data_IF_149625228466
#
_entry.id   IF_149625228466
#
_cell.length_a   1.000
_cell.length_b   1.000
_cell.length_c   1.000
_cell.angle_alpha   90.00
_cell.angle_beta   90.00
_cell.angle_gamma   90.00
#
_symmetry.space_group_name_H-M   'P 1'
#
loop_
_entity.id
_entity.type
_entity.pdbx_description
1 polymer ?
#
# COMPACT_ATOMS: atom_id res chain seq x y z
N UNK A 1 2.49 15.91 -4.60
CA UNK A 1 3.04 15.02 -3.54
C UNK A 1 2.82 16.24 -2.06
N UNK A 2 3.15 17.25 -2.01
CA UNK A 2 3.30 18.00 -0.88
C UNK A 2 1.92 17.97 -0.14
N UNK A 3 0.66 18.34 -1.07
CA UNK A 3 -0.71 18.75 -0.26
C UNK A 3 -0.80 17.22 0.19
N UNK A 4 -0.85 15.72 -0.72
CA UNK A 4 -0.75 14.66 -0.46
C UNK A 4 -0.26 13.97 1.24
N UNK A 5 0.85 14.46 1.30
CA UNK A 5 1.69 14.23 2.48
C UNK A 5 0.99 15.46 3.58
N UNK A 6 0.43 16.38 3.42
CA UNK A 6 -0.08 17.12 4.66
C UNK A 6 -1.81 16.52 4.89
N UNK A 7 -2.23 16.04 4.00
CA UNK A 7 -3.59 15.53 4.18
C UNK A 7 -3.37 14.20 4.89
N UNK A 8 -2.16 13.18 4.12
CA UNK A 8 -2.16 12.07 5.10
C UNK A 8 -1.55 12.80 6.89
N UNK A 9 -0.82 13.57 6.91
CA UNK A 9 0.06 14.01 8.33
C UNK A 9 -1.50 14.70 9.06
N UNK A 10 -2.85 15.06 8.18
CA UNK A 10 -3.89 15.30 8.64
C UNK A 10 -4.80 14.07 9.66
N UNK A 11 -4.15 13.20 9.08
CA UNK A 11 -4.58 11.64 9.65
C UNK A 11 -3.96 10.99 10.56
N UNK A 12 -2.92 11.48 10.91
CA UNK A 12 -1.87 10.84 11.97
C UNK A 12 -0.53 10.08 11.12
N UNK A 13 -0.42 10.36 9.66
CA UNK A 13 0.84 9.91 9.29
C UNK A 13 1.83 10.40 8.88
N UNK A 14 3.15 10.31 9.87
CA UNK A 14 4.10 10.77 9.70
C UNK A 14 5.32 10.75 9.00
N UNK A 15 5.11 9.39 8.26
CA UNK A 15 6.10 8.58 7.10
C UNK A 15 4.97 8.13 6.92
N UNK A 16 5.81 8.22 4.84
CA UNK A 16 5.17 7.35 4.13
C UNK A 16 5.85 6.93 2.99
N UNK A 17 5.56 5.90 1.84
CA UNK A 17 5.85 5.23 0.68
C UNK A 17 5.40 6.14 -0.04
N UNK A 18 5.77 6.64 -1.10
CA UNK A 18 5.36 7.48 -2.64
C UNK A 18 4.68 6.30 -3.12
N UNK A 19 3.99 5.82 -3.66
CA UNK A 19 3.20 4.61 -4.13
C UNK A 19 2.98 5.59 -5.55
N UNK A 20 3.45 4.71 -6.96
CA UNK A 20 3.78 4.73 -8.25
C UNK A 20 2.28 3.97 -8.36
N UNK A 21 1.69 4.20 -9.78
CA UNK A 21 0.57 3.44 -10.14
C UNK A 21 0.71 2.64 -11.76
N UNK A 22 0.38 1.62 -11.73
CA UNK A 22 0.51 1.09 -13.28
C UNK A 22 0.62 2.22 -14.10
N UNK A 23 1.10 2.55 -15.07
CA UNK A 23 1.13 3.89 -16.07
C UNK A 23 2.22 3.63 -16.89
N UNK A 24 2.22 4.39 -18.20
CA UNK A 24 3.24 3.78 -19.20
C UNK A 24 4.70 3.87 -18.33
N UNK A 25 5.97 3.43 -19.08
CA UNK A 25 6.99 3.77 -18.67
C UNK A 25 7.16 5.53 -18.32
N UNK A 26 7.09 5.97 -19.64
CA UNK A 26 7.21 7.36 -19.63
C UNK A 26 6.92 8.27 -17.90
N UNK A 27 5.84 7.67 -17.69
CA UNK A 27 4.72 8.50 -16.48
C UNK A 27 5.13 8.19 -15.63
N UNK A 28 5.64 6.88 -15.50
CA UNK A 28 6.32 6.12 -14.11
C UNK A 28 7.67 6.30 -13.89
N UNK A 29 8.37 7.06 -15.11
CA UNK A 29 10.00 7.57 -14.85
C UNK A 29 10.18 9.08 -14.35
N UNK A 30 8.63 9.76 -15.28
CA UNK A 30 8.62 11.00 -14.14
C UNK A 30 7.92 11.32 -12.82
N UNK A 31 7.12 10.40 -12.36
CA UNK A 31 6.77 10.23 -11.32
C UNK A 31 8.23 10.27 -10.28
N UNK A 32 9.10 8.99 -10.74
CA UNK A 32 9.93 8.54 -10.54
C UNK A 32 11.25 9.32 -9.97
N UNK A 33 10.96 10.61 -10.91
CA UNK A 33 12.17 11.51 -11.14
C UNK A 33 11.59 12.57 -10.19
N UNK A 34 10.32 13.05 -9.75
CA UNK A 34 9.82 13.89 -8.94
C UNK A 34 9.81 13.32 -7.74
N UNK A 35 9.41 12.09 -7.31
CA UNK A 35 9.99 11.57 -5.90
C UNK A 35 11.41 11.32 -5.65
N UNK A 36 12.22 11.27 -6.20
CA UNK A 36 13.96 11.35 -6.41
C UNK A 36 13.79 12.89 -5.70
N UNK A 37 13.51 14.51 -6.16
CA UNK A 37 13.43 15.52 -5.09
C UNK A 37 12.78 15.60 -4.27
N UNK A 38 12.00 14.48 -3.19
CA UNK A 38 10.95 14.58 -2.38
C UNK A 38 11.21 13.75 -1.47
N UNK A 39 12.13 12.10 -1.40
CA UNK A 39 12.49 11.61 -0.75
C UNK A 39 13.24 12.48 0.50
N UNK A 40 12.78 11.99 1.79
CA UNK A 40 13.70 12.75 2.92
C UNK A 40 13.64 13.92 2.70
N UNK A 41 13.34 14.73 2.66
CA UNK A 41 13.06 16.06 1.97
C UNK A 41 11.66 16.79 3.51
N UNK A 42 11.99 17.46 3.54
CA UNK A 42 10.75 18.75 4.35
C UNK A 42 9.33 18.77 3.47
N UNK A 43 8.72 18.01 3.51
CA UNK A 43 7.25 18.49 2.80
C UNK A 43 6.42 19.25 3.25
N UNK A 44 6.48 20.10 4.59
CA UNK A 44 5.31 20.35 5.32
C UNK A 44 4.25 19.41 5.92
N UNK A 45 4.45 18.41 5.71
CA UNK A 45 3.65 17.18 6.17
C UNK A 45 4.50 15.75 6.79
N UNK A 46 3.84 14.60 5.93
CA UNK A 46 4.52 13.74 6.27
C UNK A 46 5.70 13.22 5.51
N UNK A 47 6.45 12.69 5.92
CA UNK A 47 7.71 12.65 5.31
C UNK A 47 7.60 11.22 4.34
N UNK A 48 8.13 11.72 3.01
CA UNK A 48 8.50 10.32 1.86
C UNK A 48 8.90 9.89 2.03
N UNK A 49 9.81 8.27 2.93
CA UNK A 49 10.77 7.38 3.00
C UNK A 49 11.25 7.06 2.03
N UNK A 50 10.55 7.04 1.24
CA UNK A 50 11.05 6.14 -0.42
C UNK A 50 9.96 6.08 -1.47
N UNK A 51 10.21 5.30 -2.04
CA UNK A 51 8.94 5.13 -3.07
C UNK A 51 8.49 3.33 -3.29
N UNK A 52 7.52 2.92 -3.12
CA UNK A 52 6.89 1.67 -3.26
C UNK A 52 6.20 1.86 -5.18
N UNK A 53 7.65 1.04 -5.54
CA UNK A 53 7.54 0.65 -6.82
C UNK A 53 6.17 -0.72 -7.22
N UNK A 54 5.07 0.21 -7.27
CA UNK A 54 3.63 -0.78 -7.74
C UNK A 54 3.68 -0.79 -9.31
N UNK A 55 4.20 -2.16 -9.39
CA UNK A 55 4.53 -2.43 -10.93
C UNK A 55 6.35 -3.15 -10.83
N UNK A 56 6.49 -3.13 -12.41
CA UNK A 56 6.23 -3.06 -13.53
C UNK A 56 4.60 -3.53 -14.00
N UNK A 57 4.71 -4.67 -13.90
CA UNK A 57 4.04 -5.43 -14.44
C UNK A 57 2.49 -6.15 -13.19
N UNK A 58 1.31 -6.04 -13.69
CA UNK A 58 0.38 -6.34 -13.25
C UNK A 58 0.00 -7.46 -14.48
N UNK A 59 -1.15 -8.52 -13.57
CA UNK A 59 -1.87 -9.25 -14.13
C UNK A 59 -2.83 -8.87 -15.04
N UNK A 60 -3.34 -9.11 -16.21
CA UNK A 60 -4.70 -8.20 -16.45
C UNK A 60 -5.98 -8.58 -15.48
N UNK A 61 -6.35 -9.69 -15.89
CA UNK A 61 -7.35 -10.24 -14.51
C UNK A 61 -7.43 -9.92 -13.37
N UNK A 62 -6.11 -9.30 -12.71
CA UNK A 62 -5.97 -8.68 -11.00
C UNK A 62 -5.54 -7.39 -11.40
N UNK A 63 -5.56 -6.28 -12.89
CA UNK A 63 -5.39 -4.59 -12.56
C UNK A 63 -6.15 -4.25 -11.99
N UNK A 64 -7.61 -4.68 -11.24
CA UNK A 64 -8.37 -3.43 -10.27
C UNK A 64 -8.57 -2.52 -11.05
N UNK A 65 -8.38 -1.47 -10.47
CA UNK A 65 -8.90 0.21 -11.39
C UNK A 65 -7.80 0.41 -12.16
N UNK A 66 -6.61 -0.22 -11.89
CA UNK A 66 -5.50 0.52 -13.09
C UNK A 66 -5.61 0.30 -14.62
N UNK A 67 -5.29 1.11 -15.43
CA UNK A 67 -5.29 1.44 -16.62
C UNK A 67 -4.56 -0.13 -17.31
N UNK A 68 -4.68 -0.79 -18.45
CA UNK A 68 -4.18 -1.83 -19.17
C UNK A 68 -2.76 -1.73 -18.96
N UNK A 69 -2.35 -2.84 -18.12
CA UNK A 69 -0.67 -2.70 -17.79
C UNK A 69 0.53 -2.55 -19.26
N UNK A 70 1.02 -1.79 -19.58
CA UNK A 70 1.77 -1.70 -20.29
C UNK A 70 2.84 -2.92 -19.95
N UNK A 71 3.77 -3.36 -20.88
CA UNK A 71 5.09 -4.18 -20.51
C UNK A 71 6.57 -3.66 -21.24
N UNK A 72 6.94 -3.51 -19.82
CA UNK A 72 8.27 -2.96 -20.04
C UNK A 72 9.47 -4.07 -20.50
N UNK A 73 9.80 -3.24 -21.72
CA UNK A 73 11.16 -3.86 -21.92
C UNK A 73 12.05 -4.11 -21.35
N UNK A 74 12.66 -4.85 -21.18
CA UNK A 74 14.48 -5.14 -20.34
C UNK A 74 14.94 -4.03 -20.49
N UNK A 75 15.08 -3.15 -21.42
CA UNK A 75 15.91 -1.89 -21.41
C UNK A 75 15.30 -0.64 -20.18
N UNK A 76 14.22 -1.20 -20.13
CA UNK A 76 13.23 -0.05 -19.53
C UNK A 76 13.27 -0.60 -17.77
N UNK A 77 13.03 -2.01 -17.55
CA UNK A 77 14.01 -2.59 -16.85
C UNK A 77 15.08 -1.55 -15.67
N UNK A 78 15.61 -2.30 -17.25
CA UNK A 78 17.32 -1.40 -16.38
C UNK A 78 17.63 -0.04 -16.32
N UNK A 79 16.60 0.65 -16.66
CA UNK A 79 16.28 1.73 -16.71
C UNK A 79 15.81 2.22 -14.88
N UNK A 80 14.90 1.40 -14.69
CA UNK A 80 14.07 1.38 -13.68
C UNK A 80 15.07 1.42 -12.06
N UNK A 81 16.40 0.37 -12.28
CA UNK A 81 17.52 0.30 -11.76
C UNK A 81 17.69 1.43 -11.36
N UNK A 82 18.31 2.78 -11.99
CA UNK A 82 18.40 4.21 -12.10
C UNK A 82 18.14 4.47 -10.73
N UNK A 83 16.84 4.39 -10.23
CA UNK A 83 16.15 4.90 -9.25
C UNK A 83 15.99 4.37 -7.77
N UNK A 84 17.29 2.78 -7.92
CA UNK A 84 17.15 1.81 -6.62
C UNK A 84 17.36 2.35 -5.20
N UNK A 85 18.47 3.40 -5.24
CA UNK A 85 18.87 4.51 -4.23
C UNK A 85 17.39 5.08 -3.50
N UNK A 86 16.50 5.45 -4.40
CA UNK A 86 14.92 5.71 -3.67
C UNK A 86 13.54 4.74 -3.74
N UNK A 87 14.16 3.35 -4.22
CA UNK A 87 13.18 2.62 -3.87
C UNK A 87 13.41 1.73 -2.75
N UNK A 88 11.92 1.51 -2.22
CA UNK A 88 12.16 0.87 -0.71
C UNK A 88 11.38 -0.69 -0.85
N UNK A 89 10.28 -0.34 -1.86
CA UNK A 89 9.58 -1.58 -2.21
C UNK A 89 9.49 -2.14 -3.41
N UNK A 90 9.23 -3.17 -4.15
CA UNK A 90 8.84 -3.24 -5.27
C UNK A 90 7.72 -4.28 -5.36
N UNK A 91 6.38 -4.06 -5.93
CA UNK A 91 5.03 -5.37 -5.94
C UNK A 91 5.73 -6.04 -7.61
N UNK A 92 5.61 -6.92 -7.45
CA UNK A 92 5.33 -7.77 -9.08
C UNK A 92 4.38 -9.03 -8.56
N UNK A 93 4.19 -9.22 -10.17
CA UNK A 93 3.09 -10.55 -10.24
C UNK A 93 3.93 -11.71 -10.77
N UNK A 94 4.15 -12.75 -9.87
CA UNK A 94 5.35 -14.07 -10.38
C UNK A 94 4.69 -14.57 -11.28
N UNK A 95 4.00 -14.65 -11.88
CA UNK A 95 3.03 -15.44 -13.41
C UNK A 95 3.96 -14.64 -14.29
N UNK A 96 4.41 -13.47 -14.18
CA UNK A 96 5.13 -12.44 -15.73
C UNK A 96 6.65 -13.68 -15.63
N UNK A 97 6.15 -14.00 -16.89
CA UNK A 97 7.86 -14.55 -17.36
C UNK A 97 9.35 -13.41 -16.63
N UNK A 98 9.53 -12.61 -16.71
CA UNK A 98 10.08 -11.46 -16.35
C UNK A 98 10.10 -10.87 -14.93
N UNK A 99 9.35 -12.19 -14.17
CA UNK A 99 9.26 -11.60 -12.61
C UNK A 99 10.42 -12.04 -12.21
N UNK A 100 11.00 -13.15 -12.17
CA UNK A 100 12.50 -13.89 -11.17
C UNK A 100 13.68 -12.55 -11.90
N UNK A 101 13.91 -12.48 -12.79
CA UNK A 101 14.62 -11.29 -13.14
C UNK A 101 14.62 -10.28 -12.31
N UNK A 102 13.42 -9.90 -12.55
CA UNK A 102 13.22 -8.53 -11.75
C UNK A 102 13.52 -8.83 -10.15
N UNK A 103 12.95 -9.54 -9.65
CA UNK A 103 13.42 -9.61 -8.72
C UNK A 103 15.05 -9.87 -8.14
N UNK A 104 15.31 -11.13 -8.83
CA UNK A 104 17.08 -10.42 -8.51
C UNK A 104 17.60 -9.44 -8.20
N UNK A 105 17.48 -8.51 -9.85
CA UNK A 105 17.77 -7.17 -9.54
C UNK A 105 17.09 -6.54 -8.23
N UNK A 106 15.66 -6.40 -8.00
CA UNK A 106 15.70 -5.82 -6.75
C UNK A 106 16.11 -6.15 -5.44
N UNK A 107 16.24 -7.77 -5.00
CA UNK A 107 17.06 -7.70 -3.73
C UNK A 107 18.55 -7.46 -4.00
N UNK A 108 19.03 -7.68 -4.82
CA UNK A 108 20.85 -7.39 -5.28
C UNK A 108 20.60 -5.66 -4.85
N UNK A 109 19.56 -4.95 -5.22
CA UNK A 109 19.54 -3.18 -4.60
C UNK A 109 19.28 -2.80 -3.47
N UNK A 110 18.79 -4.10 -2.40
CA UNK A 110 18.09 -3.19 -1.18
C UNK A 110 16.95 -3.49 -1.19
N UNK A 111 15.81 -3.68 -2.45
CA UNK A 111 14.69 -3.21 -2.68
C UNK A 111 13.57 -4.25 -1.73
N UNK A 112 13.02 -3.96 -0.97
CA UNK A 112 11.79 -4.99 -0.91
C UNK A 112 11.16 -5.27 -1.46
N UNK A 113 10.35 -6.47 -1.42
CA UNK A 113 9.57 -7.36 -2.78
C UNK A 113 8.19 -7.80 -2.63
N UNK A 114 7.36 -7.46 -2.72
CA UNK A 114 5.88 -7.49 -2.49
C UNK A 114 5.17 -8.43 -3.29
N UNK A 115 3.79 -8.70 -3.74
CA UNK A 115 3.06 -9.96 -4.51
C UNK A 115 1.96 -8.95 -4.01
N UNK A 116 1.15 -8.85 -5.48
CA UNK A 116 0.38 -7.70 -5.34
C UNK A 116 -0.33 -7.85 -6.93
N UNK A 117 -1.34 -7.66 -7.01
CA UNK A 117 -2.42 -7.75 -8.87
C UNK A 117 -1.92 -8.84 -9.54
N UNK A 118 -2.27 -9.95 -9.25
CA UNK A 118 -1.40 -11.27 -9.49
C UNK A 118 -2.52 -12.41 -9.54
N UNK A 119 -3.06 -13.23 -10.84
CA UNK A 119 -3.33 -14.40 -10.83
C UNK A 119 -2.90 -15.41 -10.11
N UNK A 120 -1.51 -15.33 -9.94
CA UNK A 120 -0.75 -16.20 -9.81
C UNK A 120 -1.00 -17.50 -8.99
N UNK A 121 -0.54 -18.92 -9.01
CA UNK A 121 -1.29 -20.39 -8.20
C UNK A 121 -0.18 -19.56 -6.89
N UNK A 122 -0.50 -20.79 -6.15
CA UNK A 122 0.22 -20.68 -4.81
C UNK A 122 1.46 -21.39 -5.02
N UNK A 123 1.99 -22.18 -5.82
CA UNK A 123 3.01 -22.62 -6.46
C UNK A 123 4.18 -21.52 -6.87
N UNK A 124 3.25 -21.09 -7.73
CA UNK A 124 4.07 -19.77 -8.32
C UNK A 124 3.83 -18.20 -6.99
N UNK A 125 3.35 -18.36 -6.08
CA UNK A 125 3.63 -17.26 -4.65
C UNK A 125 4.96 -18.40 -4.21
N UNK A 126 4.81 -19.17 -3.75
CA UNK A 126 6.13 -20.38 -3.06
C UNK A 126 7.16 -19.96 -4.13
N UNK A 127 7.16 -20.32 -5.26
CA UNK A 127 8.45 -19.67 -5.89
C UNK A 127 9.14 -18.56 -5.77
N UNK A 128 8.25 -17.54 -5.85
CA UNK A 128 8.65 -16.21 -5.32
C UNK A 128 8.93 -16.09 -4.34
N UNK A 129 8.69 -16.23 -3.16
CA UNK A 129 9.02 -16.69 -1.73
C UNK A 129 10.42 -16.47 -1.64
N UNK A 130 11.11 -18.10 -2.92
CA UNK A 130 12.33 -18.64 -2.89
C UNK A 130 13.17 -16.92 -3.58
N UNK A 131 12.38 -16.08 -4.54
CA UNK A 131 13.29 -15.08 -5.20
C UNK A 131 13.33 -13.71 -4.05
N UNK A 132 12.72 -14.21 -3.05
CA UNK A 132 13.06 -12.79 -1.77
C UNK A 132 11.84 -12.48 -1.18
N UNK A 133 10.26 -13.00 -2.25
CA UNK A 133 9.75 -11.82 -1.30
C UNK A 133 8.89 -12.19 0.13
N UNK A 134 8.48 -11.23 0.69
CA UNK A 134 8.20 -11.29 2.23
C UNK A 134 6.75 -10.29 2.51
N UNK A 135 6.51 -9.85 1.65
CA UNK A 135 5.16 -9.10 1.76
C UNK A 135 4.47 -9.49 0.70
N UNK A 136 2.53 -9.50 0.81
CA UNK A 136 1.56 -9.08 0.03
C UNK A 136 1.06 -7.93 -0.05
N UNK A 137 1.01 -7.17 -0.52
CA UNK A 137 -0.45 -6.20 -0.65
C UNK A 137 -1.98 -6.27 -0.43
N UNK A 138 -2.78 -5.50 0.22
CA UNK A 138 -3.89 -5.08 -0.11
C UNK A 138 -4.90 -6.83 -0.04
N UNK A 139 -4.33 -7.56 1.26
CA UNK A 139 -5.12 -9.00 0.96
C UNK A 139 -6.44 -8.72 0.60
N UNK A 140 -7.28 -10.08 -0.02
CA UNK A 140 -8.18 -9.69 -0.88
C UNK A 140 -8.48 -8.97 -1.70
N UNK A 141 -7.82 -7.62 -2.01
CA UNK A 141 -7.85 -7.00 -3.26
C UNK A 141 -7.02 -7.51 -4.34
N UNK A 142 -7.58 -7.18 -5.73
CA UNK A 142 -6.89 -7.56 -7.35
C UNK A 142 -5.97 -8.86 -6.72
N UNK A 143 -6.72 -9.97 -6.41
CA UNK A 143 -5.45 -11.39 -6.60
C UNK A 143 -6.41 -12.46 -6.76
N UNK A 144 -5.57 -13.28 -7.19
CA UNK A 144 -6.16 -15.07 -7.57
C UNK A 144 -6.46 -15.47 -6.10
N UNK A 145 -7.71 -16.15 -6.11
CA UNK A 145 -7.68 -17.45 -5.42
C UNK A 145 -8.33 -18.72 -5.83
N UNK A 146 -8.42 -19.79 -4.71
CA UNK A 146 -9.40 -20.90 -5.71
C UNK A 146 -10.65 -21.18 -6.45
N UNK A 147 -11.41 -19.98 -6.14
CA UNK A 147 -13.07 -19.50 -6.76
C UNK A 147 -12.33 -19.53 -8.19
N UNK A 148 -11.82 -18.05 -8.51
CA UNK A 148 -11.07 -17.15 -9.43
C UNK A 148 -10.19 -18.51 -10.34
N UNK A 149 -9.44 -18.94 -10.18
CA UNK A 149 -8.56 -20.00 -10.79
C UNK A 149 -9.51 -21.41 -11.47
N UNK A 150 -10.28 -21.69 -10.14
CA UNK A 150 -10.95 -22.95 -10.62
C UNK A 150 -11.67 -22.51 -12.45
N UNK A 151 -12.03 -21.36 -12.50
CA UNK A 151 -12.92 -21.34 -13.93
C UNK A 151 -12.08 -21.28 -15.03
N UNK A 152 -10.39 -21.26 -14.53
CA UNK A 152 -9.62 -21.61 -16.06
C UNK A 152 -9.02 -23.02 -15.90
N UNK A 153 -9.34 -23.54 -14.21
CA UNK A 153 -8.26 -24.82 -13.95
C UNK A 153 -9.19 -26.00 -14.22
N UNK A 154 -8.41 -27.44 -14.28
CA UNK A 154 -9.12 -28.61 -14.11
C UNK A 154 -8.49 -29.06 -13.03
N UNK A 155 -8.64 -30.34 -12.89
CA UNK A 155 -8.05 -31.02 -11.86
C UNK A 155 -6.53 -31.41 -11.56
N UNK A 156 -5.98 -31.30 -10.49
CA UNK A 156 -6.69 -30.66 -9.08
C UNK A 156 -6.58 -28.93 -9.05
N UNK A 157 -7.56 -29.05 -7.84
CA UNK A 157 -8.10 -27.84 -7.89
C UNK A 157 -7.14 -27.23 -7.12
N UNK A 158 -6.35 -25.76 -7.09
CA UNK A 158 -4.94 -24.93 -6.78
C UNK A 158 -5.80 -23.78 -5.61
N UNK A 159 -4.61 -23.61 -4.87
CA UNK A 159 -4.89 -22.12 -4.40
C UNK A 159 -4.69 -21.19 -5.24
N UNK A 160 -4.73 -19.68 -4.97
CA UNK A 160 -4.15 -18.38 -5.43
C UNK A 160 -3.52 -17.92 -4.56
N UNK A 161 -2.93 -16.99 -4.73
CA UNK A 161 -2.03 -15.99 -4.34
C UNK A 161 -2.89 -15.88 -2.59
N UNK A 162 -4.31 -15.39 -2.98
CA UNK A 162 -4.97 -15.19 -1.27
C UNK A 162 -4.60 -16.43 -0.45
N UNK A 163 -4.84 -17.83 -1.27
CA UNK A 163 -4.41 -19.18 0.14
C UNK A 163 -3.04 -19.12 0.08
N UNK A 164 -2.04 -19.20 -0.12
CA UNK A 164 -0.65 -18.52 -0.66
C UNK A 164 -0.37 -17.14 0.74
N UNK A 165 -1.20 -16.19 0.70
CA UNK A 165 -0.91 -15.17 1.64
C UNK A 165 -1.23 -15.48 2.79
N UNK A 166 -2.26 -16.67 3.06
CA UNK A 166 -2.77 -17.00 4.41
C UNK A 166 -1.99 -18.16 5.38
N UNK A 167 -1.47 -18.82 3.89
CA UNK A 167 -0.51 -20.54 4.75
C UNK A 167 0.71 -20.27 5.21
N UNK A 168 1.70 -19.28 4.18
CA UNK A 168 2.90 -19.49 4.27
C UNK A 168 3.46 -18.31 4.94
N UNK A 169 3.89 -18.57 6.47
CA UNK A 169 4.29 -17.92 7.74
C UNK A 169 5.10 -16.55 7.03
N UNK A 170 6.32 -16.93 6.26
CA UNK A 170 7.39 -15.97 5.56
C UNK A 170 6.24 -14.86 5.19
N UNK A 171 5.29 -14.78 4.47
CA UNK A 171 4.75 -13.43 4.37
C UNK A 171 4.24 -12.80 5.81
N UNK A 172 4.18 -11.39 4.97
CA UNK A 172 3.30 -10.31 5.66
C UNK A 172 2.42 -10.00 4.59
N UNK A 173 1.06 -9.35 5.12
CA UNK A 173 0.49 -8.75 4.05
C UNK A 173 -0.38 -7.13 4.83
N UNK A 174 -0.93 -6.48 4.07
CA UNK A 174 -1.41 -5.43 4.36
C UNK A 174 -3.04 -5.20 4.50
N UNK A 175 -4.08 -4.63 5.01
CA UNK A 175 -5.24 -4.38 4.79
C UNK A 175 -5.63 -2.72 4.77
N UNK A 176 -6.95 -2.69 3.37
CA UNK A 176 -7.67 -1.74 3.68
C UNK A 176 -8.96 -1.63 4.35
N UNK A 177 -8.42 -0.76 5.33
CA UNK A 177 -9.57 -0.91 6.50
C UNK A 177 -10.66 0.50 6.83
N UNK A 178 -11.04 0.70 5.25
CA UNK A 178 -11.85 1.79 5.39
C UNK A 178 -13.59 1.41 5.73
N UNK A 179 -13.74 0.14 5.72
CA UNK A 179 -15.44 -0.63 5.89
C UNK A 179 -15.90 -0.51 4.43
N UNK A 180 -14.71 -0.42 3.19
CA UNK A 180 -15.95 -0.42 1.82
C UNK A 180 -15.38 -1.37 1.29
N UNK A 181 -13.35 -1.40 1.52
CA UNK A 181 -12.60 -2.60 0.75
C UNK A 181 -12.82 -3.82 1.43
N UNK A 182 -13.48 -3.80 3.35
CA UNK A 182 -13.17 -4.89 4.07
C UNK A 182 -14.43 -4.85 4.79
N UNK A 183 -15.29 -5.58 5.00
CA UNK A 183 -16.12 -5.99 6.03
C UNK A 183 -15.04 -6.48 7.04
N UNK A 184 -15.93 -6.54 8.46
CA UNK A 184 -15.57 -6.40 10.19
C UNK A 184 -15.29 -7.58 9.82
N UNK A 185 -15.73 -9.09 9.49
CA UNK A 185 -15.77 -10.46 9.78
C UNK A 185 -14.30 -11.11 8.74
N UNK A 186 -13.85 -9.69 7.45
CA UNK A 186 -12.75 -9.85 6.37
C UNK A 186 -11.50 -9.17 7.30
N UNK A 187 -12.03 -8.24 8.21
CA UNK A 187 -10.75 -7.75 8.62
C UNK A 187 -10.23 -8.83 10.25
N UNK A 188 -11.56 -9.09 10.67
CA UNK A 188 -11.04 -10.55 11.80
C UNK A 188 -10.54 -11.38 11.24
N UNK A 189 -10.96 -11.90 9.71
CA UNK A 189 -10.11 -13.39 9.54
C UNK A 189 -8.13 -12.88 9.21
N UNK A 190 -8.57 -11.97 8.53
CA UNK A 190 -7.07 -11.32 8.39
C UNK A 190 -6.36 -11.28 9.89
N UNK A 191 -6.60 -10.52 10.49
CA UNK A 191 -5.74 -10.51 12.18
C UNK A 191 -5.78 -11.83 12.40
N UNK A 192 -6.82 -12.75 12.43
CA UNK A 192 -7.11 -13.85 13.06
C UNK A 192 -5.67 -15.10 12.51
N UNK A 193 -5.49 -14.47 11.15
CA UNK A 193 -4.71 -15.73 10.46
C UNK A 193 -2.98 -14.92 10.30
N UNK A 194 -3.11 -13.93 9.74
CA UNK A 194 -1.53 -13.26 10.18
C UNK A 194 -0.99 -12.64 11.33
N UNK A 195 -1.94 -12.28 12.21
CA UNK A 195 -1.39 -11.66 13.61
C UNK A 195 -0.91 -10.07 13.96
N UNK A 196 -0.69 -9.85 14.89
CA UNK A 196 -0.53 -8.56 14.84
C UNK A 196 1.02 -8.26 14.58
N UNK A 197 2.30 -9.26 14.18
CA UNK A 197 3.43 -9.03 13.83
C UNK A 197 3.00 -9.05 12.16
N UNK A 198 2.61 -9.36 11.23
CA UNK A 198 2.58 -9.77 10.06
C UNK A 198 1.82 -8.82 8.81
N UNK A 199 0.45 -8.37 9.83
CA UNK A 199 -0.66 -7.66 9.19
C UNK A 199 -0.52 -6.13 9.25
N UNK A 200 -0.22 -5.64 8.13
CA UNK A 200 -0.36 -3.66 8.63
C UNK A 200 -1.91 -3.28 7.89
N UNK A 201 -1.70 -2.35 8.37
CA UNK A 201 -3.05 -1.37 8.27
C UNK A 201 -1.96 -0.67 6.94
N UNK A 202 -3.06 -0.26 5.72
CA UNK A 202 -2.51 0.43 4.63
C UNK A 202 -3.77 1.57 4.29
N UNK A 203 -3.59 2.87 3.87
CA UNK A 203 -4.76 3.47 2.99
C UNK A 203 -5.11 2.88 1.89
N UNK A 204 -4.06 2.47 0.88
CA UNK A 204 -4.34 2.76 -0.53
C UNK A 204 -4.90 3.93 -0.96
N UNK A 205 -4.78 5.14 -0.55
CA UNK A 205 -5.88 6.26 -0.36
C UNK A 205 -5.07 6.98 -1.99
N UNK A 206 -6.35 7.44 -3.00
CA UNK A 206 -5.93 8.11 -3.76
C UNK A 206 -6.26 9.76 -3.52
N UNK A 207 -6.31 10.37 -5.02
CA UNK A 207 -6.30 11.96 -4.92
C UNK A 207 -7.22 12.54 -3.93
N UNK A 208 -8.39 11.62 -3.74
CA UNK A 208 -9.57 12.21 -3.49
C UNK A 208 -10.06 12.24 -1.92
N UNK A 209 -8.75 11.75 -1.04
CA UNK A 209 -8.42 11.95 0.25
C UNK A 209 -8.75 13.90 0.57
N UNK A 210 -9.30 13.69 1.48
CA UNK A 210 -9.46 15.40 1.99
C UNK A 210 -10.28 15.92 1.12
N UNK A 211 -10.95 15.80 -0.38
CA UNK A 211 -11.45 16.41 -0.79
C UNK A 211 -12.99 16.16 -1.51
N UNK A 212 -13.70 16.87 -1.54
CA UNK A 212 -15.74 16.71 -2.23
C UNK A 212 -15.31 15.63 -3.14
N UNK A 213 -16.83 15.20 -2.09
CA UNK A 213 -17.28 14.31 -3.68
C UNK A 213 -17.11 14.71 -4.83
N UNK A 214 -16.60 13.95 -6.09
CA UNK A 214 -16.95 14.13 -7.36
C UNK A 214 -16.36 12.98 -7.98
N UNK A 215 -15.83 13.40 -9.65
CA UNK A 215 -15.35 12.74 -10.77
C UNK A 215 -13.16 13.38 -10.53
N UNK A 216 -12.85 12.55 -10.74
CA UNK A 216 -11.05 12.34 -10.64
C UNK A 216 -10.75 11.52 -11.40
N UNK A 217 -9.28 11.40 -11.36
CA UNK A 217 -8.69 10.61 -12.33
C UNK A 217 -7.46 9.86 -11.32
N UNK A 218 -7.59 8.60 -11.70
CA UNK A 218 -6.63 7.63 -10.59
C UNK A 218 -5.66 7.21 -12.00
N UNK A 219 -4.41 7.62 -11.24
CA UNK A 219 -3.18 7.36 -12.19
C UNK A 219 -2.55 8.94 -12.47
N UNK A 220 -2.54 9.15 -13.64
CA UNK A 220 -1.52 10.25 -14.48
C UNK A 220 -3.05 11.12 -14.79
N UNK A 221 -2.41 12.75 -14.36
CA UNK A 221 -3.53 13.34 -14.91
C UNK A 221 -4.15 13.65 -16.23
N UNK A 222 -3.28 13.44 -17.40
CA UNK A 222 -3.35 13.44 -18.66
C UNK A 222 -3.99 11.35 -19.65
N UNK A 223 -3.42 10.89 -18.41
CA UNK A 223 -3.65 9.31 -19.22
C UNK A 223 -4.46 8.24 -18.46
N UNK A 224 -4.90 8.81 -16.82
CA UNK A 224 -5.35 7.93 -15.92
C UNK A 224 -6.82 7.70 -16.25
N UNK A 225 -7.48 6.54 -15.46
CA UNK A 225 -8.77 6.30 -15.59
C UNK A 225 -9.50 7.16 -14.57
N UNK A 226 -10.72 7.57 -15.59
CA UNK A 226 -12.01 8.34 -14.69
C UNK A 226 -12.40 7.48 -13.61
N UNK A 227 -12.68 8.07 -12.77
CA UNK A 227 -13.26 7.41 -11.58
C UNK A 227 -13.83 8.41 -10.64
N UNK A 228 -14.99 8.23 -9.29
CA UNK A 228 -15.64 8.89 -8.44
C UNK A 228 -16.02 8.82 -7.12
N UNK A 229 -15.31 9.71 -6.25
CA UNK A 229 -15.50 9.21 -5.14
C UNK A 229 -17.12 9.77 -4.92
N UNK A 230 -17.14 8.87 -3.77
CA UNK A 230 -18.86 9.30 -3.24
C UNK A 230 -18.95 9.80 -1.65
N UNK A 231 -17.78 10.43 -1.39
CA UNK A 231 -17.54 10.87 -0.37
C UNK A 231 -16.76 9.43 1.06
N UNK A 232 -17.23 8.73 0.46
CA UNK A 232 -16.46 7.05 1.94
C UNK A 232 -15.41 6.43 1.10
N UNK A 233 -15.62 6.13 -0.50
CA UNK A 233 -14.67 5.39 -1.17
C UNK A 233 -14.58 5.57 -2.64
N UNK A 234 -13.33 5.65 -3.12
CA UNK A 234 -13.22 5.55 -4.64
C UNK A 234 -13.88 4.67 -5.73
N UNK A 235 -14.75 5.17 -6.98
CA UNK A 235 -15.32 4.09 -7.22
C UNK A 235 -14.87 4.23 -8.80
N UNK A 236 -15.34 3.33 -9.36
CA UNK A 236 -15.37 3.36 -11.25
C UNK A 236 -16.14 4.03 -11.63
N UNK A 237 -16.35 4.22 -12.86
CA UNK A 237 -17.57 5.35 -13.21
C UNK A 237 -18.61 4.87 -13.33
N UNK A 238 -19.08 3.60 -13.29
CA UNK A 238 -20.50 2.55 -13.61
C UNK A 238 -20.42 1.98 -11.82
N UNK A 239 -19.66 2.69 -10.83
CA UNK A 239 -19.93 1.82 -9.03
C UNK A 239 -19.68 0.37 -9.27
N UNK A 240 -19.39 -0.42 -10.32
CA UNK A 240 -19.13 -2.06 -9.76
C UNK A 240 -17.91 -2.24 -9.12
N UNK A 241 -17.24 -1.28 -9.32
CA UNK A 241 -15.72 -1.52 -8.55
C UNK A 241 -15.21 -0.39 -7.90
N UNK A 242 -14.73 -0.75 -6.99
CA UNK A 242 -13.36 0.04 -6.33
C UNK A 242 -12.62 0.63 -6.69
N UNK A 243 -12.06 1.56 -6.90
CA UNK A 243 -10.92 2.20 -7.09
C UNK A 243 -10.13 3.23 -6.06
N UNK A 244 -9.72 2.30 -5.45
CA UNK A 244 -8.70 2.75 -4.12
C UNK A 244 -9.46 3.59 -3.09
N UNK A 245 -8.99 3.50 -1.62
CA UNK A 245 -9.84 4.18 -0.45
C UNK A 245 -9.72 5.82 -0.91
N UNK A 246 -10.07 6.40 0.23
CA UNK A 246 -10.10 7.95 0.44
C UNK A 246 -10.22 8.57 1.78
N UNK A 247 -10.03 7.05 3.11
CA UNK A 247 -10.10 7.47 4.37
C UNK A 247 -8.47 7.47 4.78
N UNK A 248 -8.42 7.77 5.75
CA UNK A 248 -7.04 8.27 6.24
C UNK A 248 -6.80 7.30 7.31
N UNK A 249 -5.37 6.74 7.61
CA UNK A 249 -5.15 6.16 8.58
C UNK A 249 -5.91 5.68 9.81
N UNK A 250 -5.63 6.95 10.51
CA UNK A 250 -6.98 7.26 11.96
C UNK A 250 -8.22 6.44 11.71
N UNK A 251 -8.65 6.31 10.67
CA UNK A 251 -10.48 5.58 10.28
C UNK A 251 -9.54 4.41 10.13
N UNK A 252 -8.29 4.04 9.48
CA UNK A 252 -8.38 2.17 9.52
C UNK A 252 -8.03 1.80 10.78
N UNK A 253 -7.57 2.70 11.52
CA UNK A 253 -7.44 2.15 12.99
C UNK A 253 -8.19 2.12 13.73
N UNK A 254 -9.29 2.73 13.73
CA UNK A 254 -11.04 2.81 14.52
C UNK A 254 -11.42 1.30 13.71
N UNK A 255 -11.52 1.26 12.23
CA UNK A 255 -12.14 0.29 12.14
C UNK A 255 -11.62 -1.03 12.27
N UNK A 256 -10.00 -1.52 11.94
CA UNK A 256 -9.59 -2.31 12.71
C UNK A 256 -9.96 -2.62 14.05
N UNK A 257 -10.01 -1.86 15.32
CA UNK A 257 -10.03 -1.71 16.69
C UNK A 257 -11.61 -2.27 16.60
N UNK A 258 -12.71 -1.29 15.95
CA UNK A 258 -14.13 -2.06 15.96
C UNK A 258 -14.20 -3.64 15.67
N UNK A 259 -13.71 -3.88 14.48
CA UNK A 259 -13.66 -5.11 14.05
C UNK A 259 -13.03 -6.08 14.79
N UNK A 260 -12.34 -6.37 15.49
CA UNK A 260 -11.35 -7.37 16.24
C UNK A 260 -11.33 -7.21 17.63
N UNK A 261 -11.83 -5.80 18.12
CA UNK A 261 -11.63 -5.62 19.63
C UNK A 261 -10.57 -5.97 20.53
N UNK A 262 -9.15 -6.14 19.81
CA UNK A 262 -8.10 -6.50 20.21
C UNK A 262 -7.39 -4.86 21.18
N UNK A 263 -6.36 -4.89 22.29
CA UNK A 263 -5.84 -4.06 22.44
C UNK A 263 -5.44 -2.75 21.61
N UNK A 264 -5.55 -1.99 21.99
CA UNK A 264 -5.62 -0.83 20.99
C UNK A 264 -3.76 -0.48 20.66
N UNK A 265 -2.92 -0.93 21.84
CA UNK A 265 -1.63 -1.01 21.26
C UNK A 265 -0.96 -1.45 20.58
N UNK A 266 -1.78 -2.62 19.60
CA UNK A 266 -1.65 -4.12 19.14
C UNK A 266 -2.40 -3.36 17.80
N UNK A 267 -3.39 -2.61 17.43
CA UNK A 267 -3.56 -1.88 16.50
C UNK A 267 -2.94 -0.68 16.17
N UNK A 268 -2.39 -0.31 16.67
CA UNK A 268 -1.42 0.84 16.88
C UNK A 268 -0.04 0.27 15.86
N UNK A 269 0.78 -0.78 16.50
CA UNK A 269 1.22 -1.58 15.68
C UNK A 269 1.24 -1.61 14.13
N UNK A 270 0.22 -2.21 13.99
CA UNK A 270 -0.10 -2.76 12.62
C UNK A 270 -0.14 -1.10 11.86
N UNK A 271 -0.16 -0.06 12.12
CA UNK A 271 -0.42 1.41 11.33
C UNK A 271 1.18 2.00 11.71
N UNK A 272 1.77 1.48 12.05
CA UNK A 272 3.45 2.05 12.76
C UNK A 272 4.48 1.33 12.49
N UNK A 273 4.84 0.10 13.36
CA UNK A 273 6.09 -0.43 13.72
C UNK A 273 6.06 -1.71 12.79
N UNK A 274 4.73 -2.44 12.71
CA UNK A 274 4.77 -2.92 11.16
C UNK A 274 5.45 -2.82 9.64
N UNK A 275 4.09 -1.93 9.30
CA UNK A 275 4.77 -1.59 8.01
C UNK A 275 6.13 -0.67 8.15
N UNK A 276 6.62 -0.36 9.15
CA UNK A 276 8.20 0.05 9.35
C UNK A 276 9.19 -0.97 8.70
N UNK A 277 8.85 -2.31 9.84
CA UNK A 277 9.74 -3.25 9.47
C UNK A 277 8.98 -3.85 8.14
N UNK A 278 8.41 -3.99 7.81
CA UNK A 278 8.04 -4.76 5.81
C UNK A 278 8.76 -3.58 5.82
N UNK A 279 8.72 -2.30 5.49
CA UNK A 279 9.64 -1.47 4.80
C UNK A 279 11.22 -1.25 4.97
N UNK A 280 11.57 -2.11 5.87
CA UNK A 280 12.57 -1.94 6.84
C UNK A 280 13.42 -0.90 7.35
N UNK A 281 12.44 -0.19 7.53
CA UNK A 281 12.68 1.32 8.65
C UNK A 281 12.50 1.22 9.93
N UNK A 282 11.99 0.36 10.45
CA UNK A 282 12.02 0.20 12.06
C UNK A 282 13.35 0.54 13.10
N UNK A 283 14.51 0.66 12.40
CA UNK A 283 15.48 1.62 13.37
C UNK A 283 15.02 2.55 12.90
N UNK A 284 14.60 3.70 12.30
CA UNK A 284 14.45 4.66 12.09
C UNK A 284 12.91 5.31 12.87
N UNK A 285 12.06 4.63 12.77
CA UNK A 285 10.64 5.50 13.09
C UNK A 285 9.66 3.73 13.35
N UNK A 286 8.36 4.35 13.56
CA UNK A 286 7.70 3.27 13.99
C UNK A 286 7.13 2.99 15.60
N UNK A 287 7.95 2.82 16.55
CA UNK A 287 8.02 3.12 17.52
C UNK A 287 8.96 4.36 18.28
N UNK A 288 8.17 4.29 19.91
CA UNK A 288 8.71 5.26 20.55
C UNK A 288 10.05 4.86 21.26
N UNK A 289 11.10 5.20 20.89
CA UNK A 289 12.70 4.36 21.55
C UNK A 289 13.57 5.51 20.85
N UNK A 290 14.38 5.89 22.06
CA UNK A 290 15.75 6.80 21.96
C UNK A 290 16.54 6.35 21.01
N UNK A 291 17.05 7.36 20.34
CA UNK A 291 17.71 7.09 18.79
C UNK A 291 16.79 7.51 17.62
N UNK A 292 15.20 6.49 17.45
CA UNK A 292 14.49 6.59 16.79
C UNK A 292 14.02 8.56 16.38
N UNK A 293 13.60 8.58 15.19
CA UNK A 293 12.71 9.79 14.84
C UNK A 293 12.21 10.16 15.80
N UNK A 294 11.60 11.57 15.99
CA UNK A 294 10.59 12.17 17.07
C UNK A 294 9.47 12.13 16.19
N UNK A 295 8.84 11.61 15.34
CA UNK A 295 7.38 11.56 14.42
C UNK A 295 6.56 10.80 15.78
N UNK A 296 5.82 11.58 16.06
CA UNK A 296 4.50 11.49 17.12
C UNK A 296 3.36 11.93 16.66
N UNK A 297 2.34 11.06 17.22
CA UNK A 297 0.69 11.26 17.27
C UNK A 297 0.09 11.63 18.40
N UNK A 298 -0.46 12.31 18.93
CA UNK A 298 -1.54 12.77 19.84
C UNK A 298 -3.02 12.63 19.70
N UNK A 299 -3.15 11.34 19.89
CA UNK A 299 -5.23 10.84 19.21
C UNK A 299 -5.87 11.49 20.83
N UNK A 300 -6.88 11.94 20.48
CA UNK A 300 -7.50 11.87 21.41
C UNK A 300 -8.55 10.64 21.72
N UNK A 301 -9.48 10.75 22.80
CA UNK A 301 -10.44 9.26 22.96
C UNK A 301 -11.12 8.66 22.17
N UNK A 302 -11.45 9.67 21.30
CA UNK A 302 -12.40 8.76 19.53
C UNK A 302 -11.11 8.84 18.73
N UNK A 303 -9.67 8.70 19.24
CA UNK A 303 -8.66 7.84 18.30
C UNK A 303 -8.41 9.06 17.19
N UNK A 304 -8.78 10.44 16.98
CA UNK A 304 -8.44 11.38 16.21
C UNK A 304 -7.34 12.11 16.73
N UNK A 305 -6.36 12.24 15.41
CA UNK A 305 -5.62 13.23 15.78
C UNK A 305 -5.55 14.58 16.20
N UNK A 306 -5.11 14.88 17.24
CA UNK A 306 -4.90 16.23 17.96
C UNK A 306 -3.66 16.88 17.08
N UNK A 307 -2.46 15.93 17.41
CA UNK A 307 -1.56 17.21 17.17
C UNK A 307 -0.48 15.79 16.52
N UNK A 308 0.40 16.07 15.65
CA UNK A 308 1.15 15.45 15.11
C UNK A 308 2.54 16.14 14.87
N UNK A 309 3.82 15.36 14.87
CA UNK A 309 5.23 15.58 14.95
C UNK A 309 6.02 14.99 13.43
N UNK A 310 6.56 15.23 13.06
CA UNK A 310 7.55 14.70 11.99
C UNK A 310 9.02 15.63 12.16
N UNK A 311 9.90 14.41 12.46
CA UNK A 311 11.02 14.90 12.68
C UNK A 311 10.87 16.03 13.72
N UNK A 312 10.23 15.82 14.80
CA UNK A 312 10.04 16.69 16.34
C UNK A 312 9.38 18.31 15.59
N UNK A 313 9.08 18.41 14.70
CA UNK A 313 8.12 19.42 13.99
C UNK A 313 6.89 19.68 14.32
N UNK A 314 5.97 20.01 15.22
CA UNK A 314 4.89 19.98 14.88
C UNK A 314 3.89 20.13 13.31
N UNK A 315 3.08 20.17 12.88
CA UNK A 315 2.41 20.35 11.72
C UNK A 315 1.94 21.11 12.09
N UNK A 316 1.42 22.33 11.87
CA UNK A 316 0.49 23.55 12.23
C UNK A 316 -1.12 23.74 11.77
N UNK A 317 -1.24 22.65 10.51
CA UNK A 317 -2.70 22.90 9.92
C UNK A 317 -3.40 21.78 11.22
N UNK A 318 -3.29 21.15 11.88
CA UNK A 318 -3.64 20.21 12.80
C UNK A 318 -5.17 20.74 13.78
N UNK A 319 -5.48 22.23 14.06
CA UNK A 319 -6.31 22.43 14.01
C UNK A 319 -7.44 22.69 13.66
N UNK A 320 -8.50 21.77 13.33
CA UNK A 320 -9.79 21.39 13.01
C UNK A 320 -10.05 22.07 14.58
N UNK A 321 -11.31 23.63 14.40
CA UNK A 321 -11.78 23.54 15.80
C UNK A 321 -12.96 22.76 15.42
N UNK A 322 -13.71 21.89 16.55
CA UNK A 322 -15.16 21.63 16.26
C UNK A 322 -15.68 22.08 16.08
N UNK A 323 -16.43 22.13 14.46
CA UNK A 323 -17.84 23.11 14.64
C UNK A 323 -17.75 23.70 12.47
N UNK A 324 -16.94 22.86 11.92
CA UNK A 324 -16.90 22.64 10.76
C UNK A 324 -17.39 22.01 9.68
#
# INVERSE_FOLDING_TARGET
>A
FRLACLAHARHGTTSLLATTTAASPDHLFRMLLTAQGLVKQDTGGARVMGVHLYGPHFHGPAKGCHPEPERFSPEQIQKLMNFAPILTAATLAPEHPDAESFAVQCVAHGIRLHMGHSHCTFTQAETAVGWGVRHVDHLFCAMSDRARLRLEQTWPMRGGLFEATLCLDELSTEVIADGCHLSPELLRLAWKVKGPNRLALVTDAMRAMDLPAGEYVFGPSEAGVKVFSNGKVGLMQDGKALASAIQGMDHGIRQLLAATGEPLWRIIQTASLIPARIAGLDNEIGSLEVGKRADLVWLDEGLRPVRVWVGGREIPELVRHPGN
#
